data_IF_809921692989
#
_entry.id   IF_809921692989
#
_cell.length_a   1.000
_cell.length_b   1.000
_cell.length_c   1.000
_cell.angle_alpha   90.00
_cell.angle_beta   90.00
_cell.angle_gamma   90.00
#
_symmetry.space_group_name_H-M   'P 1'
#
loop_
_entity.id
_entity.type
_entity.pdbx_description
1 polymer ?
#
# COMPACT_ATOMS: atom_id res chain seq x y z
N UNK A 1 -0.49 -53.59 35.01
CA UNK A 1 -0.84 -52.28 34.94
C UNK A 1 0.16 -51.33 33.86
N UNK A 2 -0.06 -51.37 32.80
CA UNK A 2 1.05 -50.40 32.44
C UNK A 2 0.56 -49.06 31.91
N UNK A 3 1.19 -47.90 32.75
CA UNK A 3 0.62 -46.59 31.97
C UNK A 3 1.20 -46.07 31.07
N UNK A 4 0.61 -45.67 30.60
CA UNK A 4 1.20 -45.28 28.47
C UNK A 4 1.62 -43.90 28.88
N UNK A 5 2.13 -42.82 28.65
CA UNK A 5 3.11 -41.49 28.50
C UNK A 5 2.71 -41.13 27.20
N UNK A 6 1.57 -40.42 26.80
CA UNK A 6 1.17 -39.79 25.65
C UNK A 6 2.15 -38.35 25.85
N UNK A 7 3.48 -38.63 24.11
CA UNK A 7 3.97 -37.49 24.12
C UNK A 7 3.21 -36.41 23.35
N UNK A 8 3.32 -35.78 24.26
CA UNK A 8 2.48 -34.38 23.75
C UNK A 8 3.82 -33.66 22.46
N UNK A 9 2.69 -33.92 20.98
CA UNK A 9 3.66 -32.99 19.99
C UNK A 9 3.52 -31.87 20.03
N UNK A 10 4.52 -31.57 20.21
CA UNK A 10 4.44 -29.83 20.45
C UNK A 10 4.62 -29.13 19.29
N UNK A 11 3.04 -28.95 18.79
CA UNK A 11 2.54 -27.97 17.56
C UNK A 11 2.96 -26.14 17.69
N UNK A 12 4.27 -25.68 17.87
CA UNK A 12 4.42 -24.71 17.67
C UNK A 12 4.78 -24.22 16.70
N UNK A 13 3.33 -24.07 16.18
CA UNK A 13 2.38 -23.27 15.23
C UNK A 13 3.35 -21.51 14.92
N UNK A 14 4.58 -21.26 14.56
CA UNK A 14 4.95 -20.22 13.77
C UNK A 14 3.97 -18.90 14.36
N UNK A 15 3.00 -18.47 15.50
CA UNK A 15 3.23 -17.23 15.67
C UNK A 15 4.02 -16.29 15.26
N UNK A 16 3.88 -15.80 13.51
CA UNK A 16 4.80 -14.54 13.20
C UNK A 16 3.79 -13.34 13.76
N UNK A 17 4.48 -12.79 14.61
CA UNK A 17 3.55 -11.54 15.65
C UNK A 17 3.61 -10.89 14.29
N UNK A 18 2.53 -10.16 13.44
CA UNK A 18 2.66 -9.33 12.50
C UNK A 18 2.98 -7.91 13.22
N UNK A 19 3.32 -7.08 13.54
CA UNK A 19 3.62 -6.05 14.17
C UNK A 19 3.13 -5.42 12.56
N UNK A 20 1.86 -4.40 13.29
CA UNK A 20 1.13 -3.66 12.53
C UNK A 20 1.86 -2.25 12.80
N UNK A 21 2.43 -1.35 12.01
CA UNK A 21 2.52 -0.17 12.06
C UNK A 21 1.68 0.70 11.30
N UNK A 22 0.90 1.88 11.89
CA UNK A 22 -0.11 2.58 11.83
C UNK A 22 0.57 4.01 11.52
N UNK A 23 0.77 4.64 10.27
CA UNK A 23 1.10 5.97 10.23
C UNK A 23 0.12 6.98 9.48
N UNK A 24 -0.68 7.62 10.88
CA UNK A 24 -1.58 8.21 10.37
C UNK A 24 -1.66 9.91 10.94
N UNK A 25 -1.27 10.48 9.78
CA UNK A 25 -1.21 11.96 9.76
C UNK A 25 -2.32 12.50 8.99
N UNK A 26 -3.00 13.62 9.97
CA UNK A 26 -4.08 14.49 9.86
C UNK A 26 -4.22 15.48 8.28
N UNK A 27 -5.05 15.47 7.59
CA UNK A 27 -4.89 16.84 6.44
C UNK A 27 -3.33 16.80 6.21
N UNK A 28 -2.42 15.19 5.82
CA UNK A 28 -1.47 15.19 4.90
C UNK A 28 -1.64 15.09 3.72
N UNK A 29 -0.78 15.78 2.93
CA UNK A 29 -0.58 15.86 1.27
C UNK A 29 0.56 14.79 1.02
N UNK A 30 0.29 15.21 -0.27
CA UNK A 30 1.74 14.28 -1.19
C UNK A 30 2.81 14.99 -0.88
N UNK A 31 2.85 16.27 -1.06
CA UNK A 31 4.43 16.83 -0.93
C UNK A 31 4.89 16.61 0.54
N UNK A 32 4.28 16.15 1.58
CA UNK A 32 4.51 15.72 2.78
C UNK A 32 4.63 14.52 3.22
N UNK A 33 4.06 13.36 2.24
CA UNK A 33 3.93 12.13 2.40
C UNK A 33 5.35 11.33 2.98
N UNK A 34 6.36 11.54 2.35
CA UNK A 34 7.81 11.06 2.46
C UNK A 34 8.37 11.45 3.69
N UNK A 35 7.97 12.42 4.67
CA UNK A 35 8.97 13.15 5.79
C UNK A 35 8.09 12.59 7.01
N UNK A 36 6.03 12.08 6.94
CA UNK A 36 5.59 11.65 7.31
C UNK A 36 6.34 9.91 7.85
N UNK A 37 6.62 9.65 7.14
CA UNK A 37 6.82 7.80 6.62
C UNK A 37 8.38 7.73 7.31
N UNK A 38 8.84 8.99 7.08
CA UNK A 38 10.37 8.57 7.84
C UNK A 38 10.82 9.07 9.29
N UNK A 39 9.87 10.33 9.65
CA UNK A 39 9.09 10.46 11.45
C UNK A 39 8.58 9.28 12.04
N UNK A 40 7.40 8.22 11.12
CA UNK A 40 7.31 7.05 11.83
C UNK A 40 7.31 6.29 11.51
N UNK A 41 7.45 6.26 10.45
CA UNK A 41 7.45 4.55 9.72
C UNK A 41 8.39 3.65 9.55
N UNK A 42 9.41 4.90 9.58
CA UNK A 42 11.32 3.65 9.19
C UNK A 42 11.36 3.40 10.65
N UNK A 43 10.48 3.85 12.13
CA UNK A 43 10.99 3.08 13.14
C UNK A 43 10.19 1.93 13.37
N UNK A 44 9.16 1.58 12.41
CA UNK A 44 9.09 0.13 12.38
C UNK A 44 10.00 -1.01 11.36
N UNK A 45 10.19 -2.08 12.26
CA UNK A 45 11.00 -2.82 11.47
C UNK A 45 10.42 -3.42 9.68
N UNK A 46 11.11 -3.82 9.08
CA UNK A 46 10.71 -4.20 7.33
C UNK A 46 9.45 -4.63 7.71
N UNK A 47 8.59 -4.03 7.10
CA UNK A 47 6.79 -4.21 7.57
C UNK A 47 6.34 -5.27 5.76
N UNK A 48 5.92 -6.42 6.24
CA UNK A 48 5.23 -7.17 5.52
C UNK A 48 4.44 -6.45 4.38
N UNK A 49 3.68 -5.86 5.17
CA UNK A 49 2.32 -4.96 4.32
C UNK A 49 2.16 -3.64 4.56
N UNK A 50 1.70 -2.95 3.54
CA UNK A 50 2.14 -1.15 3.47
C UNK A 50 0.57 -0.62 3.06
N UNK A 51 -0.23 -0.26 4.26
CA UNK A 51 -1.77 0.47 3.89
C UNK A 51 -1.02 1.48 2.87
N UNK A 52 -1.44 1.95 2.02
CA UNK A 52 -1.46 3.46 1.59
C UNK A 52 -3.17 3.96 1.21
N UNK A 53 -3.36 4.80 2.17
CA UNK A 53 -4.36 5.57 1.84
C UNK A 53 -3.95 7.31 2.05
N UNK A 54 -4.21 7.93 1.12
CA UNK A 54 -3.67 9.33 0.84
C UNK A 54 -4.71 9.99 -0.45
N UNK A 55 -4.19 11.09 -0.43
CA UNK A 55 -4.46 11.72 -1.72
C UNK A 55 -5.86 12.72 -1.79
N UNK A 56 -6.32 12.62 -0.94
CA UNK A 56 -7.66 13.42 -0.79
C UNK A 56 -7.40 14.60 -0.76
N UNK A 57 -6.50 15.09 0.01
CA UNK A 57 -6.01 16.59 0.31
C UNK A 57 -5.67 17.36 -1.08
N UNK A 58 -5.05 16.48 -2.07
CA UNK A 58 -4.31 17.12 -2.75
C UNK A 58 -5.22 17.27 -3.95
N UNK A 59 -6.98 16.62 -4.11
CA UNK A 59 -7.85 16.83 -5.13
C UNK A 59 -8.13 18.19 -5.33
N UNK A 60 -8.27 19.17 -4.29
CA UNK A 60 -8.51 20.72 -4.88
C UNK A 60 -7.85 21.07 -4.88
N UNK A 61 -6.47 21.14 -4.80
CA UNK A 61 -5.10 21.87 -4.96
C UNK A 61 -3.96 21.86 -5.15
N UNK A 62 -4.20 20.22 -5.94
CA UNK A 62 -3.12 20.10 -7.09
C UNK A 62 -3.02 19.57 -7.76
N UNK A 63 -2.39 19.80 -9.30
CA UNK A 63 -3.12 19.47 -10.51
C UNK A 63 -2.39 17.75 -10.37
N UNK A 64 -3.67 17.02 -11.08
CA UNK A 64 -3.54 15.73 -10.95
C UNK A 64 -1.99 14.95 -11.33
N UNK A 65 -2.11 15.36 -13.06
CA UNK A 65 -0.52 15.09 -12.96
C UNK A 65 0.56 15.11 -12.02
N UNK A 66 0.87 15.70 -11.06
CA UNK A 66 1.34 16.84 -9.97
C UNK A 66 1.41 15.69 -8.96
N UNK A 67 0.29 15.19 -8.85
CA UNK A 67 -0.05 13.82 -7.61
C UNK A 67 0.29 12.85 -8.02
N UNK A 68 0.29 12.17 -9.51
CA UNK A 68 0.16 11.00 -9.63
C UNK A 68 1.69 10.89 -9.98
N UNK A 69 2.43 11.86 -10.70
CA UNK A 69 3.80 11.86 -10.67
C UNK A 69 4.82 11.70 -9.08
N UNK A 70 3.82 12.38 -7.91
CA UNK A 70 4.31 12.23 -6.86
C UNK A 70 4.08 10.59 -6.33
N UNK A 71 2.99 10.22 -6.44
CA UNK A 71 2.54 8.34 -6.21
C UNK A 71 3.76 7.72 -6.71
N UNK A 72 4.11 7.99 -8.13
CA UNK A 72 5.15 7.06 -9.02
C UNK A 72 6.17 6.89 -8.21
N UNK A 73 6.64 8.45 -7.68
CA UNK A 73 8.04 8.07 -7.13
C UNK A 73 7.84 8.06 -5.57
N UNK A 74 6.91 8.22 -4.89
CA UNK A 74 7.11 7.50 -3.30
C UNK A 74 6.93 6.19 -3.62
N UNK A 75 5.86 5.18 -4.19
CA UNK A 75 5.53 4.40 -4.58
C UNK A 75 6.81 3.63 -4.52
N UNK A 76 7.48 3.38 -5.61
CA UNK A 76 8.87 3.37 -6.35
C UNK A 76 9.95 3.31 -4.84
N UNK A 77 9.83 4.75 -4.32
CA UNK A 77 10.63 4.64 -2.91
C UNK A 77 10.46 3.85 -2.10
N UNK A 78 9.35 3.43 -1.52
CA UNK A 78 8.79 2.22 -0.76
C UNK A 78 9.08 1.14 -1.06
N UNK A 79 9.16 0.70 -2.16
CA UNK A 79 9.90 -0.42 -2.98
C UNK A 79 11.07 -1.01 -2.41
N UNK A 80 11.84 0.12 -2.94
CA UNK A 80 13.28 0.22 -3.04
C UNK A 80 13.98 0.28 -1.92
N UNK A 81 12.72 0.83 -0.99
CA UNK A 81 13.36 1.02 1.09
C UNK A 81 13.23 -0.61 1.40
N UNK A 82 12.14 -1.02 0.96
CA UNK A 82 11.20 -2.47 1.17
C UNK A 82 10.53 -3.64 0.79
N UNK A 83 11.97 -3.91 -0.22
CA UNK A 83 11.67 -5.25 -1.39
C UNK A 83 10.26 -6.26 -1.31
N UNK A 84 10.23 -6.47 0.43
CA UNK A 84 9.78 -8.14 0.40
C UNK A 84 8.71 -7.23 0.31
N UNK A 85 8.25 -6.01 0.98
CA UNK A 85 6.71 -5.60 1.26
C UNK A 85 5.77 -5.56 0.08
N UNK A 86 4.46 -5.64 0.67
CA UNK A 86 3.11 -5.58 -0.74
C UNK A 86 2.98 -4.49 0.04
N UNK A 87 2.49 -3.80 -0.78
CA UNK A 87 1.69 -2.30 -0.65
C UNK A 87 0.63 -2.47 -1.21
N UNK A 88 -0.53 -2.34 -0.97
CA UNK A 88 -1.97 -1.93 -0.80
C UNK A 88 -2.42 -0.71 -1.01
N UNK A 89 -3.00 -0.93 -2.31
CA UNK A 89 -3.67 0.98 -2.30
C UNK A 89 -5.08 0.79 -1.47
N UNK A 90 -5.38 1.43 -1.27
CA UNK A 90 -6.62 2.37 -0.75
C UNK A 90 -6.88 3.26 -1.19
N UNK A 91 -8.66 3.35 -2.04
CA UNK A 91 -8.60 4.19 -2.67
C UNK A 91 -9.64 5.19 -2.05
N UNK A 92 -9.32 6.62 -2.51
CA UNK A 92 -9.92 8.17 -2.31
C UNK A 92 -11.19 7.67 -2.56
N UNK A 93 -11.88 7.95 -0.65
CA UNK A 93 -13.62 7.62 -0.59
C UNK A 93 -14.17 9.11 -1.34
N UNK A 94 -15.21 9.15 -1.84
CA UNK A 94 -15.48 10.00 -2.83
C UNK A 94 -16.66 11.13 -1.14
N UNK A 95 -16.21 12.67 -1.54
CA UNK A 95 -16.88 13.07 -0.35
C UNK A 95 -18.13 13.42 -1.27
N UNK A 96 -19.23 13.87 0.09
CA UNK A 96 -20.66 14.25 -0.31
C UNK A 96 -20.95 16.06 -0.34
N UNK A 97 -20.00 16.54 0.04
CA UNK A 97 -19.69 17.70 0.35
C UNK A 97 -18.17 18.40 -0.32
N UNK A 98 -17.45 17.91 -0.91
CA UNK A 98 -16.52 18.46 -1.72
C UNK A 98 -16.30 19.52 -2.30
N UNK A 99 -17.05 20.18 -2.86
CA UNK A 99 -17.53 21.91 -3.20
C UNK A 99 -19.01 22.56 -3.41
N UNK A 100 -19.09 23.81 -3.58
CA UNK A 100 -20.18 24.32 -3.68
C UNK A 100 -21.00 23.68 -4.81
N UNK A 101 -20.64 23.65 -6.21
CA UNK A 101 -21.41 23.41 -7.29
C UNK A 101 -21.08 22.05 -7.93
N UNK A 102 -22.40 21.02 -8.32
CA UNK A 102 -22.26 20.31 -9.42
C UNK A 102 -21.20 19.65 -10.18
N UNK A 103 -21.16 20.74 -11.22
CA UNK A 103 -19.72 20.81 -12.35
C UNK A 103 -18.53 20.61 -11.23
N UNK A 104 -18.22 21.15 -10.09
CA UNK A 104 -16.80 21.05 -9.76
C UNK A 104 -17.10 19.66 -8.71
N UNK A 105 -18.09 19.63 -8.19
CA UNK A 105 -17.77 17.79 -8.06
C UNK A 105 -18.06 16.94 -9.04
N UNK A 106 -18.31 17.07 -10.54
CA UNK A 106 -18.15 16.15 -11.22
C UNK A 106 -16.39 16.36 -11.86
N UNK A 107 -16.06 17.57 -11.47
CA UNK A 107 -14.67 17.69 -12.09
C UNK A 107 -13.54 16.84 -11.01
N UNK A 108 -14.04 17.20 -9.40
CA UNK A 108 -13.03 16.58 -8.15
C UNK A 108 -12.88 14.82 -8.22
N UNK A 109 -14.55 14.34 -8.78
CA UNK A 109 -15.29 12.94 -8.89
C UNK A 109 -14.02 12.13 -10.33
N UNK A 110 -14.02 12.96 -11.07
CA UNK A 110 -13.38 12.36 -12.60
C UNK A 110 -11.36 12.36 -11.96
N UNK A 111 -11.42 13.66 -10.99
CA UNK A 111 -9.55 13.30 -10.49
C UNK A 111 -9.66 12.30 -9.27
N UNK A 112 -10.71 12.24 -8.67
CA UNK A 112 -10.46 10.96 -7.83
C UNK A 112 -10.60 9.98 -8.46
N UNK A 113 -11.05 9.25 -9.37
CA UNK A 113 -11.38 8.23 -10.07
C UNK A 113 -9.98 8.13 -11.00
N UNK A 114 -9.49 9.03 -11.44
CA UNK A 114 -8.38 8.87 -11.90
C UNK A 114 -7.17 8.80 -11.43
N UNK A 115 -6.64 9.41 -9.77
CA UNK A 115 -5.75 9.21 -9.00
C UNK A 115 -6.10 7.88 -8.75
N UNK A 116 -6.52 7.09 -8.08
CA UNK A 116 -7.53 5.86 -7.40
C UNK A 116 -6.67 4.87 -8.74
N UNK A 117 -7.26 5.17 -9.96
CA UNK A 117 -6.93 4.28 -10.93
C UNK A 117 -5.16 4.31 -11.02
N UNK A 118 -4.88 5.27 -10.71
CA UNK A 118 -3.01 5.42 -10.85
C UNK A 118 -2.42 4.73 -9.62
N UNK A 119 -2.83 4.92 -8.42
CA UNK A 119 -2.55 4.73 -7.74
C UNK A 119 -2.34 2.60 -7.60
N UNK A 120 -3.89 2.38 -7.70
CA UNK A 120 -3.86 1.18 -8.17
C UNK A 120 -2.76 0.08 -8.87
N UNK A 121 -2.91 0.94 -10.14
CA UNK A 121 -1.48 0.43 -11.13
C UNK A 121 -0.41 0.53 -10.79
N UNK A 122 -0.26 1.65 -9.89
CA UNK A 122 1.03 1.68 -9.60
C UNK A 122 1.88 0.52 -8.19
N UNK A 123 0.44 0.42 -7.50
CA UNK A 123 0.82 -0.64 -6.62
C UNK A 123 0.77 -2.13 -6.79
N UNK A 124 0.41 -2.21 -8.30
CA UNK A 124 -0.20 -3.35 -9.13
C UNK A 124 1.56 -3.97 -9.94
N UNK A 125 1.40 -2.69 -10.26
CA UNK A 125 2.67 -3.03 -11.37
C UNK A 125 3.98 -2.95 -11.05
N UNK A 126 4.83 -2.91 -9.48
CA UNK A 126 5.77 -3.18 -8.87
C UNK A 126 5.28 -3.89 -8.54
N UNK A 127 4.38 -4.61 -8.27
CA UNK A 127 3.95 -6.09 -6.84
C UNK A 127 4.76 -7.41 -7.74
N UNK A 128 6.16 -7.18 -8.58
CA UNK A 128 6.93 -7.97 -9.70
C UNK A 128 5.88 -8.69 -11.06
N UNK A 129 6.81 -8.21 -12.10
CA UNK A 129 6.93 -9.29 -12.88
C UNK A 129 7.36 -10.45 -12.36
N UNK A 130 6.19 -11.19 -11.95
CA UNK A 130 6.04 -12.62 -11.60
C UNK A 130 5.02 -12.81 -12.75
N UNK A 131 5.56 -12.68 -14.57
CA UNK A 131 5.01 -13.40 -15.22
C UNK A 131 4.91 -15.10 -14.76
N UNK A 132 3.86 -15.34 -14.79
CA UNK A 132 3.81 -17.12 -14.53
C UNK A 132 4.51 -17.89 -15.29
N UNK A 133 5.06 -17.32 -16.78
CA UNK A 133 5.82 -18.29 -17.33
C UNK A 133 7.40 -18.46 -17.04
N UNK A 134 7.64 -17.94 -15.62
CA UNK A 134 9.37 -18.24 -15.38
C UNK A 134 9.04 -19.19 -14.09
N UNK A 135 7.99 -19.44 -13.91
CA UNK A 135 7.57 -20.75 -12.84
C UNK A 135 7.33 -22.27 -14.10
N UNK A 136 7.02 -21.84 -14.91
CA UNK A 136 6.63 -23.14 -15.99
C UNK A 136 7.76 -23.67 -16.50
N UNK A 137 9.14 -22.92 -16.43
CA UNK A 137 10.46 -23.32 -16.96
C UNK A 137 11.53 -23.53 -16.07
N UNK A 138 11.36 -23.89 -14.85
CA UNK A 138 11.54 -24.18 -13.74
C UNK A 138 11.56 -25.30 -13.37
N UNK A 139 10.48 -25.93 -13.59
CA UNK A 139 8.92 -27.17 -13.13
C UNK A 139 8.92 -28.03 -14.10
N UNK A 140 9.60 -27.86 -15.34
CA UNK A 140 9.74 -28.89 -16.50
C UNK A 140 11.27 -29.12 -16.65
N UNK A 141 12.01 -28.89 -15.67
CA UNK A 141 13.74 -29.44 -15.86
C UNK A 141 14.02 -29.88 -15.03
N UNK A 142 13.53 -30.49 -14.10
CA UNK A 142 13.16 -32.36 -12.97
C UNK A 142 12.90 -33.34 -13.87
#
# INVERSE_FOLDING_TARGET
MGRAESKDVGNSKLRTSLQHCLVGVSSLRWSGFWKSIEAEGLSCKAPTLIYIHGGGNDLTVVLSAVVCCAIASEITYLRDAFPPTKLIWIDVLGGINWGPTPKFLKALEKKRKQMNRFGCLWAQSLAQVMSYTSLARVMSSQ
#
